data_IF_571006068692
#
_entry.id   IF_571006068692
#
_cell.length_a   1.000
_cell.length_b   1.000
_cell.length_c   1.000
_cell.angle_alpha   90.00
_cell.angle_beta   90.00
_cell.angle_gamma   90.00
#
_symmetry.space_group_name_H-M   'P 1'
#
loop_
_entity.id
_entity.type
_entity.pdbx_description
1 polymer ?
#
# COMPACT_ATOMS: atom_id res chain seq x y z
N UNK A 1 3.82 26.31 10.60
CA UNK A 1 4.35 25.15 10.43
C UNK A 1 4.16 23.63 9.87
N UNK A 2 3.74 23.27 8.79
CA UNK A 2 3.84 21.99 8.65
C UNK A 2 4.54 21.24 9.03
N UNK A 3 4.47 20.15 10.24
CA UNK A 3 5.25 19.78 11.13
C UNK A 3 5.09 18.14 10.54
N UNK A 4 5.55 17.22 10.80
CA UNK A 4 5.52 15.61 10.34
C UNK A 4 4.88 15.13 11.57
N UNK A 5 4.50 14.39 10.86
CA UNK A 5 3.25 13.18 11.31
C UNK A 5 4.08 12.09 12.07
N UNK A 6 3.77 11.28 12.96
CA UNK A 6 4.51 10.37 13.29
C UNK A 6 2.90 9.24 13.54
N UNK A 7 3.53 8.25 12.43
CA UNK A 7 2.25 7.42 12.21
C UNK A 7 2.64 5.78 12.84
N UNK A 8 1.56 5.04 13.75
CA UNK A 8 1.62 4.13 14.41
C UNK A 8 -0.05 3.33 14.46
N UNK A 9 -0.85 3.77 13.46
CA UNK A 9 -1.75 3.24 13.67
C UNK A 9 -2.38 1.63 13.76
N UNK A 10 -3.35 1.03 14.57
CA UNK A 10 -3.39 -0.36 14.83
C UNK A 10 -3.63 -0.74 12.94
N UNK A 11 -2.92 -1.95 12.66
CA UNK A 11 -3.41 -2.44 11.39
C UNK A 11 -4.67 -3.25 11.31
N UNK A 12 -4.97 -3.57 12.65
CA UNK A 12 -6.37 -4.20 12.84
C UNK A 12 -7.95 -2.95 12.97
N UNK A 13 -8.29 -2.76 12.05
CA UNK A 13 -9.70 -2.57 11.96
C UNK A 13 -10.87 -3.17 13.07
N UNK A 14 -11.20 -4.29 13.22
CA UNK A 14 -11.71 -5.07 13.96
C UNK A 14 -11.14 -6.35 13.82
N UNK A 15 -11.32 -6.84 15.51
CA UNK A 15 -11.53 -8.14 15.39
C UNK A 15 -13.02 -8.96 15.47
N UNK A 16 -13.17 -9.95 14.68
CA UNK A 16 -14.61 -11.02 14.39
C UNK A 16 -14.66 -11.65 16.06
N UNK A 17 -15.24 -11.32 17.24
CA UNK A 17 -15.00 -11.84 17.97
C UNK A 17 -15.57 -13.41 18.43
N UNK A 18 -16.14 -13.87 17.34
CA UNK A 18 -16.63 -15.12 17.52
C UNK A 18 -15.77 -16.04 16.61
N UNK A 19 -14.58 -15.67 15.82
CA UNK A 19 -13.20 -16.03 15.19
C UNK A 19 -12.00 -15.89 15.47
N UNK A 20 -12.01 -15.14 16.58
CA UNK A 20 -10.51 -14.38 17.19
C UNK A 20 -9.81 -14.36 15.89
N UNK A 21 -10.26 -13.73 15.01
CA UNK A 21 -9.79 -13.42 13.41
C UNK A 21 -9.69 -11.87 12.98
N UNK A 22 -8.88 -11.26 13.21
CA UNK A 22 -8.15 -10.02 12.84
C UNK A 22 -8.91 -9.62 11.35
N UNK A 23 -9.89 -8.12 10.88
CA UNK A 23 -9.59 -7.66 9.62
C UNK A 23 -8.90 -6.48 10.06
N UNK A 24 -8.06 -6.39 8.74
CA UNK A 24 -6.61 -5.70 8.73
C UNK A 24 -6.98 -4.79 7.43
N UNK A 25 -7.00 -3.42 7.60
CA UNK A 25 -7.40 -1.84 7.31
C UNK A 25 -7.05 -2.38 5.20
N UNK A 26 -5.41 -2.97 5.44
CA UNK A 26 -5.54 -3.58 3.84
C UNK A 26 -6.23 -4.34 3.08
N UNK A 27 -6.27 -5.36 3.56
CA UNK A 27 -7.65 -6.55 3.19
C UNK A 27 -8.87 -5.69 3.02
N UNK A 28 -9.40 -4.90 3.88
CA UNK A 28 -10.93 -4.13 3.84
C UNK A 28 -10.23 -3.34 3.00
N UNK A 29 -9.68 -2.48 2.50
CA UNK A 29 -9.42 -0.84 1.43
C UNK A 29 -9.79 -2.33 0.17
N UNK A 30 -8.69 -3.77 -0.03
CA UNK A 30 -8.78 -4.22 -1.01
C UNK A 30 -9.86 -4.48 -1.47
N UNK A 31 -10.71 -5.60 -0.45
CA UNK A 31 -12.83 -5.53 -0.82
C UNK A 31 -12.77 -4.62 -1.22
N UNK A 32 -12.84 -3.26 -0.56
CA UNK A 32 -13.92 -1.90 -0.43
C UNK A 32 -13.77 -1.63 -2.35
N UNK A 33 -12.19 -2.14 -2.60
CA UNK A 33 -11.44 -1.55 -3.82
C UNK A 33 -12.47 -2.50 -5.53
N UNK A 34 -13.08 -3.60 -5.15
CA UNK A 34 -14.15 -4.57 -5.85
C UNK A 34 -15.34 -3.81 -6.07
N UNK A 35 -15.26 -3.57 -4.71
CA UNK A 35 -17.38 -3.47 -4.42
C UNK A 35 -17.53 -1.72 -4.69
N UNK A 36 -16.72 -1.00 -4.81
CA UNK A 36 -17.08 0.40 -5.35
C UNK A 36 -17.24 0.32 -6.66
N UNK A 37 -15.66 -0.55 -7.46
CA UNK A 37 -15.40 -0.60 -8.62
C UNK A 37 -17.00 -1.28 -8.99
N UNK A 38 -17.59 -1.71 -8.42
CA UNK A 38 -18.29 -2.66 -9.20
C UNK A 38 -19.97 -2.11 -9.53
N UNK A 39 -19.97 -0.89 -7.97
CA UNK A 39 -21.07 -0.30 -8.37
C UNK A 39 -20.60 1.03 -9.78
N UNK A 40 -19.47 1.63 -9.85
CA UNK A 40 -18.95 2.46 -10.77
C UNK A 40 -19.38 1.87 -12.04
N UNK A 41 -18.85 0.51 -12.26
CA UNK A 41 -18.97 -0.18 -13.20
C UNK A 41 -20.44 -0.09 -13.41
N UNK A 42 -21.38 -0.75 -12.70
CA UNK A 42 -22.74 -0.41 -13.14
C UNK A 42 -23.45 0.67 -13.79
N UNK A 43 -23.12 1.51 -12.90
CA UNK A 43 -23.37 2.83 -13.14
C UNK A 43 -23.20 3.51 -15.06
N UNK A 44 -22.09 2.69 -15.29
CA UNK A 44 -21.23 3.39 -16.42
C UNK A 44 -21.66 2.12 -17.49
N UNK A 45 -22.23 0.65 -17.27
CA UNK A 45 -22.48 0.18 -18.03
C UNK A 45 -23.89 0.53 -18.84
N UNK A 46 -24.94 0.77 -17.15
CA UNK A 46 -25.87 1.11 -17.26
C UNK A 46 -26.33 2.50 -18.66
N UNK A 47 -25.49 3.32 -18.23
CA UNK A 47 -25.29 4.45 -19.23
C UNK A 47 -25.01 4.29 -20.85
N UNK A 48 -23.96 3.21 -20.50
CA UNK A 48 -23.78 2.81 -22.08
C UNK A 48 -24.61 2.03 -22.66
N UNK A 49 -25.92 1.40 -22.67
CA UNK A 49 -26.54 0.88 -22.42
C UNK A 49 -26.42 -0.53 -22.62
N UNK A 50 -25.77 -0.89 -21.89
CA UNK A 50 -25.01 -2.54 -21.49
C UNK A 50 -25.90 -3.12 -20.18
N UNK A 51 -26.15 -4.64 -19.84
CA UNK A 51 -27.04 -4.62 -19.61
C UNK A 51 -25.86 -4.97 -17.83
N UNK A 52 -26.20 -4.55 -16.81
CA UNK A 52 -25.46 -4.87 -15.41
C UNK A 52 -25.39 -6.15 -14.80
N UNK A 53 -25.70 -6.98 -15.41
CA UNK A 53 -25.33 -8.27 -14.88
C UNK A 53 -23.92 -8.65 -15.84
N UNK A 54 -23.56 -7.99 -16.63
CA UNK A 54 -22.34 -7.77 -17.28
C UNK A 54 -21.21 -7.46 -16.47
N UNK A 55 -21.38 -6.52 -15.75
CA UNK A 55 -20.80 -6.32 -14.89
C UNK A 55 -20.80 -7.09 -13.59
N UNK A 56 -21.93 -7.63 -12.87
CA UNK A 56 -21.57 -9.37 -11.95
C UNK A 56 -20.91 -9.95 -12.51
N UNK A 57 -20.72 -10.83 -13.58
CA UNK A 57 -19.77 -11.80 -14.23
C UNK A 57 -18.94 -11.03 -14.24
N UNK A 58 -18.19 -10.49 -14.78
CA UNK A 58 -16.70 -9.72 -14.69
C UNK A 58 -16.74 -9.33 -13.66
N UNK A 59 -17.08 -8.81 -12.63
CA UNK A 59 -16.52 -8.91 -11.19
C UNK A 59 -15.95 -9.96 -10.73
N UNK A 60 -17.13 -11.11 -10.41
CA UNK A 60 -16.27 -12.36 -10.52
C UNK A 60 -15.07 -12.91 -10.99
N UNK A 61 -15.05 -12.57 -12.60
CA UNK A 61 -13.87 -12.67 -13.33
C UNK A 61 -12.66 -12.20 -12.42
N UNK A 62 -13.09 -11.38 -12.12
CA UNK A 62 -11.41 -10.24 -11.39
C UNK A 62 -10.98 -10.88 -10.35
N UNK A 63 -11.78 -11.23 -9.52
CA UNK A 63 -11.73 -11.37 -7.77
C UNK A 63 -11.02 -12.69 -7.90
N UNK A 64 -11.53 -13.74 -9.15
CA UNK A 64 -11.00 -15.05 -8.90
C UNK A 64 -9.97 -14.68 -9.50
N UNK A 65 -9.30 -14.54 -10.54
CA UNK A 65 -8.47 -13.76 -11.64
C UNK A 65 -7.59 -13.33 -10.90
N UNK A 66 -7.88 -12.14 -9.92
CA UNK A 66 -6.65 -11.64 -9.28
C UNK A 66 -6.25 -12.60 -7.82
N UNK A 67 -6.75 -13.54 -7.06
CA UNK A 67 -6.62 -14.15 -6.36
C UNK A 67 -5.72 -15.31 -6.80
N UNK A 68 -6.12 -15.94 -7.95
CA UNK A 68 -5.77 -17.49 -8.55
C UNK A 68 -4.05 -16.74 -9.31
N UNK A 69 -4.17 -15.93 -9.55
CA UNK A 69 -3.20 -15.20 -10.83
C UNK A 69 -1.85 -14.60 -9.89
N UNK A 70 -2.56 -13.67 -8.66
CA UNK A 70 -1.21 -13.41 -8.20
C UNK A 70 -1.00 -14.94 -7.07
N UNK A 71 -1.58 -15.42 -6.38
CA UNK A 71 -0.97 -17.20 -5.61
C UNK A 71 -0.38 -17.40 -7.05
N UNK A 72 -0.61 -18.24 -8.44
CA UNK A 72 0.42 -18.70 -9.34
C UNK A 72 1.85 -17.85 -9.52
N UNK A 73 1.85 -16.58 -10.20
CA UNK A 73 2.88 -15.83 -9.86
C UNK A 73 3.81 -16.29 -8.44
N UNK A 74 3.07 -16.43 -7.21
CA UNK A 74 4.20 -16.47 -6.19
C UNK A 74 4.91 -17.68 -6.32
N UNK A 75 3.67 -18.34 -6.65
CA UNK A 75 4.37 -19.68 -6.59
C UNK A 75 5.19 -20.53 -7.95
N UNK A 76 5.36 -19.76 -8.54
CA UNK A 76 5.71 -20.16 -9.92
C UNK A 76 7.21 -18.90 -10.01
N UNK A 77 7.14 -18.14 -9.74
CA UNK A 77 8.35 -17.18 -9.84
C UNK A 77 9.09 -16.95 -8.71
N UNK A 78 8.82 -17.12 -7.61
CA UNK A 78 9.67 -17.31 -6.83
C UNK A 78 10.03 -18.58 -5.69
N UNK A 79 9.03 -18.95 -5.95
CA UNK A 79 9.63 -20.52 -4.74
C UNK A 79 9.17 -21.60 -5.81
N UNK A 80 9.16 -22.01 -7.09
CA UNK A 80 8.76 -23.07 -8.14
C UNK A 80 9.16 -24.10 -7.58
N UNK A 81 10.58 -24.34 -7.03
CA UNK A 81 10.66 -25.85 -6.88
C UNK A 81 9.78 -26.43 -5.76
N UNK A 82 9.78 -25.24 -4.53
CA UNK A 82 9.11 -26.33 -3.11
C UNK A 82 7.17 -25.93 -3.91
N UNK A 83 6.65 -25.72 -4.56
CA UNK A 83 5.28 -25.75 -5.05
C UNK A 83 5.27 -26.87 -6.26
N UNK A 84 6.30 -26.92 -6.71
CA UNK A 84 6.42 -28.43 -7.68
C UNK A 84 6.55 -29.57 -6.95
N UNK A 85 7.15 -29.28 -5.79
CA UNK A 85 7.40 -30.86 -5.13
C UNK A 85 6.29 -31.05 -4.25
N UNK A 86 4.94 -29.91 -3.91
CA UNK A 86 4.01 -30.09 -3.14
C UNK A 86 2.72 -29.27 -3.97
N UNK A 87 2.22 -29.76 -4.83
CA UNK A 87 1.55 -28.83 -5.49
C UNK A 87 -0.11 -28.23 -5.31
N UNK A 88 -0.42 -29.48 -4.05
CA UNK A 88 -1.53 -29.06 -3.35
C UNK A 88 -1.33 -27.17 -2.51
N UNK A 89 0.13 -27.34 -2.03
CA UNK A 89 0.35 -26.25 -1.15
C UNK A 89 -0.50 -24.81 -2.11
N UNK A 90 -0.07 -25.03 -3.52
CA UNK A 90 -0.80 -23.64 -4.12
C UNK A 90 -1.99 -23.57 -3.74
N UNK A 91 -2.90 -23.95 -3.16
CA UNK A 91 -4.03 -23.61 -2.58
C UNK A 91 -4.36 -23.03 -1.73
N UNK A 92 -2.97 -23.45 -1.05
CA UNK A 92 -3.10 -22.27 0.69
C UNK A 92 -3.19 -21.32 0.81
N UNK A 93 -3.90 -20.16 0.28
CA UNK A 93 -3.89 -18.58 0.15
C UNK A 93 -4.01 -17.89 1.46
N UNK A 94 -3.88 -18.57 2.15
CA UNK A 94 -4.42 -18.42 3.81
C UNK A 94 -2.42 -18.20 4.05
N UNK A 95 -1.44 -18.85 3.69
CA UNK A 95 -0.32 -19.02 3.80
C UNK A 95 0.38 -18.26 3.59
N UNK A 96 0.07 -17.11 3.10
CA UNK A 96 0.44 -15.66 2.08
C UNK A 96 1.18 -15.83 0.94
N UNK A 97 2.11 -15.24 0.46
CA UNK A 97 2.66 -15.55 -0.45
C UNK A 97 1.88 -14.95 -2.41
N UNK A 98 1.98 -13.74 -2.39
CA UNK A 98 0.87 -13.23 -3.22
C UNK A 98 1.33 -12.27 -4.42
N UNK A 99 2.08 -12.67 -5.76
CA UNK A 99 2.49 -11.69 -6.29
C UNK A 99 1.72 -10.95 -7.34
N UNK A 100 1.81 -9.69 -7.10
CA UNK A 100 1.33 -8.80 -7.75
C UNK A 100 0.99 -8.55 -9.06
N UNK A 101 2.21 -8.66 -9.71
CA UNK A 101 2.27 -9.37 -11.46
C UNK A 101 1.38 -10.49 -11.62
N UNK A 102 1.83 -11.38 -11.09
CA UNK A 102 0.89 -12.52 -11.47
C UNK A 102 -0.48 -12.13 -11.40
N UNK A 103 -1.65 -11.28 -10.70
CA UNK A 103 -2.85 -10.84 -10.88
C UNK A 103 -2.73 -10.94 -11.59
N UNK A 104 -1.94 -9.21 -12.06
CA UNK A 104 -1.94 -8.70 -13.18
C UNK A 104 -2.15 -9.63 -14.35
N UNK A 105 -1.33 -10.46 -14.73
CA UNK A 105 -1.77 -11.35 -15.97
C UNK A 105 -2.78 -11.76 -15.83
N UNK A 106 -3.13 -12.22 -14.56
CA UNK A 106 -4.61 -12.73 -14.30
C UNK A 106 -5.84 -12.36 -14.40
N UNK A 107 -5.74 -11.11 -14.35
CA UNK A 107 -6.90 -9.87 -14.89
C UNK A 107 -6.70 -9.77 -16.09
N UNK A 108 -5.55 -9.67 -17.26
CA UNK A 108 -5.75 -9.46 -18.68
C UNK A 108 -5.88 -11.38 -19.00
N UNK A 109 -5.77 -12.13 -18.53
CA UNK A 109 -6.03 -13.14 -19.67
C UNK A 109 -7.95 -13.34 -19.33
N UNK A 110 -8.18 -13.08 -17.97
CA UNK A 110 -9.82 -13.22 -17.94
C UNK A 110 -10.51 -12.41 -18.26
N UNK A 111 -10.04 -11.35 -18.51
CA UNK A 111 -10.52 -10.16 -19.35
C UNK A 111 -10.72 -10.50 -21.21
N UNK A 112 -9.40 -11.22 -21.34
CA UNK A 112 -9.47 -12.09 -22.65
C UNK A 112 -10.62 -13.18 -22.79
N UNK A 113 -10.33 -13.69 -22.01
CA UNK A 113 -11.67 -15.21 -21.46
C UNK A 113 -13.32 -14.41 -21.74
N UNK A 114 -13.45 -13.18 -20.68
CA UNK A 114 -14.63 -12.81 -20.53
C UNK A 114 -15.41 -12.19 -22.73
N UNK A 115 -14.15 -11.35 -22.60
CA UNK A 115 -14.38 -10.95 -24.28
C UNK A 115 -14.77 -12.22 -25.38
N UNK A 116 -13.83 -12.93 -25.08
CA UNK A 116 -14.11 -14.35 -26.15
C UNK A 116 -15.56 -15.39 -25.65
N UNK A 117 -16.19 -15.10 -24.54
CA UNK A 117 -17.43 -15.74 -24.53
C UNK A 117 -18.64 -14.68 -24.59
N UNK A 118 -18.42 -13.63 -23.99
CA UNK A 118 -18.95 -12.56 -24.70
C UNK A 118 -19.09 -11.61 -25.79
N UNK A 119 -19.33 -11.91 -26.66
CA UNK A 119 -18.54 -11.80 -28.48
C UNK A 119 -19.47 -9.85 -28.39
N UNK A 120 -20.81 -9.52 -27.80
CA UNK A 120 -20.33 -8.37 -28.18
C UNK A 120 -19.91 -7.21 -27.50
N UNK A 121 -19.04 -7.53 -26.71
CA UNK A 121 -17.75 -6.25 -26.10
C UNK A 121 -16.58 -6.56 -26.63
N UNK A 122 -16.19 -5.46 -27.21
CA UNK A 122 -14.52 -5.62 -27.45
C UNK A 122 -13.07 -5.78 -26.66
N UNK A 123 -12.43 -6.00 -26.23
CA UNK A 123 -11.50 -6.09 -25.46
C UNK A 123 -10.88 -4.84 -24.97
N UNK A 124 -10.55 -3.89 -26.09
CA UNK A 124 -10.52 -2.21 -25.71
C UNK A 124 -11.63 -1.55 -24.88
N UNK A 125 -12.76 -2.07 -25.38
CA UNK A 125 -13.77 -1.34 -24.88
C UNK A 125 -13.72 -1.56 -23.63
N UNK A 126 -13.81 -3.20 -22.86
CA UNK A 126 -13.63 -3.00 -21.81
C UNK A 126 -12.10 -2.93 -21.02
N UNK A 127 -11.13 -3.15 -21.25
CA UNK A 127 -9.78 -2.33 -21.26
C UNK A 127 -10.46 -0.57 -20.35
N UNK A 128 -11.21 0.20 -21.19
CA UNK A 128 -11.13 0.98 -20.55
C UNK A 128 -11.54 1.94 -19.62
N UNK A 129 -13.10 0.98 -19.72
CA UNK A 129 -13.70 0.59 -18.28
C UNK A 129 -13.35 0.57 -17.16
N UNK A 130 -12.43 -0.63 -17.48
CA UNK A 130 -11.54 -1.03 -16.34
C UNK A 130 -10.66 -0.35 -15.84
N UNK A 131 -9.70 0.69 -16.58
CA UNK A 131 -8.76 1.52 -16.44
C UNK A 131 -9.20 2.79 -15.32
N UNK A 132 -10.35 3.06 -15.33
CA UNK A 132 -10.98 4.20 -14.58
C UNK A 132 -11.03 2.95 -13.12
N UNK A 133 -11.12 2.21 -13.10
CA UNK A 133 -12.16 2.08 -12.07
C UNK A 133 -10.92 0.80 -11.00
N UNK A 134 -9.67 0.42 -12.22
CA UNK A 134 -8.13 -0.03 -11.49
C UNK A 134 -7.60 1.27 -11.08
N UNK A 135 -7.70 2.57 -11.53
CA UNK A 135 -7.06 3.34 -10.74
C UNK A 135 -7.71 4.02 -9.32
N UNK A 136 -8.94 3.88 -9.46
CA UNK A 136 -9.67 3.98 -7.98
C UNK A 136 -8.94 2.82 -7.25
N UNK A 137 -9.16 1.57 -7.31
CA UNK A 137 -8.63 0.40 -6.69
C UNK A 137 -7.08 0.41 -6.26
N UNK A 138 -6.37 1.36 -7.31
CA UNK A 138 -5.29 1.48 -6.97
C UNK A 138 -4.74 2.50 -5.99
N UNK A 139 -5.48 3.16 -5.77
CA UNK A 139 -5.39 4.29 -4.91
C UNK A 139 -6.11 4.24 -3.40
N UNK A 140 -6.86 2.98 -3.51
CA UNK A 140 -7.39 2.21 -2.25
C UNK A 140 -6.19 1.24 -1.52
N UNK A 141 -5.77 0.65 -2.41
CA UNK A 141 -4.34 -0.66 -2.09
C UNK A 141 -3.34 0.63 -1.48
N UNK A 142 -2.83 1.60 -2.07
CA UNK A 142 -1.77 2.19 -1.54
C UNK A 142 -2.06 2.87 -0.14
N UNK A 143 -3.42 3.99 -0.15
CA UNK A 143 -3.92 4.22 1.37
C UNK A 143 -3.90 2.63 2.46
N UNK A 144 -4.12 1.58 1.65
CA UNK A 144 -4.09 0.26 2.63
C UNK A 144 -2.76 -0.05 3.19
N UNK A 145 -1.60 0.24 2.27
CA UNK A 145 -0.50 0.09 2.21
C UNK A 145 0.23 1.36 3.34
N UNK A 146 -0.32 2.45 3.35
CA UNK A 146 -0.11 4.14 4.62
C UNK A 146 -0.43 2.99 5.38
N UNK A 147 -1.74 3.12 5.62
CA UNK A 147 -2.00 1.80 6.98
C UNK A 147 -0.73 1.06 7.63
N UNK A 148 -0.77 0.04 6.37
CA UNK A 148 0.43 -0.67 7.42
C UNK A 148 1.86 -0.40 7.42
N UNK A 149 1.81 0.81 7.17
CA UNK A 149 3.26 1.21 7.65
C UNK A 149 4.34 0.22 6.60
N UNK A 150 3.93 -0.24 4.85
CA UNK A 150 4.77 -0.53 4.25
C UNK A 150 4.83 0.44 2.87
N UNK A 151 6.45 -0.38 2.12
CA UNK A 151 6.82 0.38 1.01
C UNK A 151 6.91 2.07 1.42
N UNK A 152 7.67 2.40 2.24
CA UNK A 152 7.99 3.74 2.90
C UNK A 152 8.64 5.03 1.93
N UNK A 153 8.74 5.55 1.68
CA UNK A 153 9.89 6.95 1.09
C UNK A 153 11.25 6.80 2.03
N UNK A 154 11.70 7.24 0.98
CA UNK A 154 13.47 7.89 1.59
C UNK A 154 13.32 9.19 2.62
N UNK A 155 13.73 9.11 3.31
CA UNK A 155 14.23 10.21 4.29
C UNK A 155 14.00 11.82 3.88
N UNK A 156 13.44 12.52 4.16
CA UNK A 156 13.03 13.87 3.57
C UNK A 156 14.28 14.70 4.36
N UNK A 157 14.96 15.73 3.63
CA UNK A 157 15.90 17.02 3.89
C UNK A 157 14.83 17.75 4.86
N UNK A 158 13.63 17.51 5.48
CA UNK A 158 13.09 18.81 5.79
C UNK A 158 12.12 18.22 7.03
N UNK A 159 11.42 18.99 7.80
CA UNK A 159 10.38 18.72 9.13
C UNK A 159 8.88 18.43 9.00
N UNK A 160 9.00 17.90 7.40
CA UNK A 160 7.59 17.78 6.69
C UNK A 160 7.27 16.39 6.12
N UNK A 161 6.86 15.22 6.56
CA UNK A 161 7.06 13.99 6.27
C UNK A 161 6.08 13.22 6.95
N UNK A 162 6.50 11.74 7.30
CA UNK A 162 5.98 10.42 8.34
C UNK A 162 7.07 10.63 8.98
N UNK A 163 7.07 9.80 10.29
CA UNK A 163 8.04 9.21 11.26
C UNK A 163 7.13 7.74 11.08
N UNK A 164 7.81 6.67 10.60
CA UNK A 164 7.03 5.84 10.90
C UNK A 164 7.36 5.11 12.21
N UNK A 165 6.33 4.33 13.07
CA UNK A 165 6.50 4.23 14.09
C UNK A 165 6.20 2.54 14.85
N UNK A 166 5.07 2.24 13.82
CA UNK A 166 4.68 0.97 14.32
C UNK A 166 5.19 -0.46 14.97
N UNK A 167 6.60 -0.96 13.88
CA UNK A 167 7.55 -1.16 14.41
C UNK A 167 8.25 -1.30 15.31
N UNK A 168 8.40 0.07 15.62
CA UNK A 168 8.67 0.46 17.18
C UNK A 168 8.30 0.15 18.47
N UNK A 169 6.86 0.21 17.91
CA UNK A 169 6.01 0.07 19.36
C UNK A 169 5.80 -1.31 19.48
N UNK A 170 5.76 -2.17 18.79
CA UNK A 170 5.55 -3.72 18.70
C UNK A 170 7.09 -3.82 19.19
N UNK A 171 7.91 -3.55 18.77
CA UNK A 171 9.35 -4.09 19.88
C UNK A 171 9.52 -4.09 20.94
N UNK A 172 9.04 -2.38 21.23
CA UNK A 172 8.92 -1.73 22.80
C UNK A 172 8.19 -2.72 23.55
N UNK A 173 6.92 -2.72 23.19
CA UNK A 173 5.72 -4.18 23.50
C UNK A 173 6.55 -5.46 24.28
N UNK A 174 6.81 -5.84 23.33
CA UNK A 174 7.31 -7.34 23.14
C UNK A 174 8.37 -7.27 24.56
N UNK A 175 9.50 -6.10 24.05
CA UNK A 175 10.67 -6.32 25.32
C UNK A 175 10.03 -5.47 26.85
N UNK A 176 9.41 -5.00 26.68
CA UNK A 176 8.74 -4.70 28.43
C UNK A 176 7.86 -5.29 29.10
N UNK A 177 6.79 -6.31 28.24
CA UNK A 177 6.02 -7.63 28.95
C UNK A 177 6.46 -8.36 28.95
N UNK A 178 8.24 -8.54 29.38
CA UNK A 178 8.86 -10.17 29.27
C UNK A 178 8.51 -10.35 31.01
N UNK A 179 7.66 -11.73 30.76
CA UNK A 179 7.42 -12.15 31.77
C UNK A 179 5.40 -11.74 32.36
N UNK A 180 4.56 -11.07 31.76
CA UNK A 180 3.25 -10.94 32.30
C UNK A 180 2.86 -9.96 31.10
N UNK A 181 1.99 -9.16 30.83
CA UNK A 181 0.82 -7.96 30.33
C UNK A 181 1.48 -7.03 31.62
N UNK A 182 2.28 -5.93 31.70
CA UNK A 182 3.15 -4.58 32.62
C UNK A 182 2.71 -3.86 31.76
N UNK A 183 2.52 -3.53 30.13
CA UNK A 183 2.45 -2.43 29.68
C UNK A 183 0.87 -2.40 29.29
N UNK A 184 0.26 -0.94 28.81
CA UNK A 184 -1.07 -0.46 28.70
C UNK A 184 -1.19 0.12 27.75
N UNK A 185 -0.84 0.94 27.28
CA UNK A 185 -0.39 1.77 26.19
C UNK A 185 1.09 2.34 26.03
N UNK A 186 1.56 2.23 24.63
CA UNK A 186 2.47 3.18 23.84
C UNK A 186 2.57 4.17 23.21
N UNK A 187 2.76 5.55 23.42
CA UNK A 187 2.39 6.29 22.67
C UNK A 187 3.38 7.10 22.11
N UNK A 188 3.09 8.03 21.03
CA UNK A 188 4.64 8.76 20.02
C UNK A 188 4.05 10.24 20.22
N UNK A 189 5.09 11.32 20.98
CA UNK A 189 4.74 12.55 20.90
C UNK A 189 5.73 12.91 20.52
N UNK A 190 5.38 14.44 20.02
CA UNK A 190 6.72 15.02 19.11
C UNK A 190 7.19 15.64 19.95
N UNK A 191 8.73 16.36 20.08
CA UNK A 191 9.62 16.48 21.07
C UNK A 191 10.24 15.44 21.72
N UNK A 192 10.79 15.65 22.95
CA UNK A 192 11.55 15.77 23.75
C UNK A 192 13.03 15.80 24.24
N UNK A 193 13.54 14.87 24.93
CA UNK A 193 15.15 15.80 24.99
C UNK A 193 16.64 15.59 24.39
N UNK A 194 16.29 15.03 23.43
CA UNK A 194 16.98 14.86 21.78
C UNK A 194 17.45 16.02 20.91
N UNK A 195 18.01 16.73 20.52
CA UNK A 195 18.11 17.87 19.31
C UNK A 195 18.62 17.67 18.33
N UNK A 196 18.64 17.42 17.16
CA UNK A 196 19.60 17.21 15.69
C UNK A 196 19.67 19.03 15.04
N UNK A 197 20.75 19.07 14.68
CA UNK A 197 20.55 20.13 14.05
C UNK A 197 20.84 19.70 12.40
N UNK A 198 20.52 18.94 12.10
CA UNK A 198 20.18 17.22 11.08
C UNK A 198 18.96 17.69 10.18
N UNK A 199 18.83 18.35 8.99
CA UNK A 199 17.36 17.93 8.72
C UNK A 199 16.84 16.66 8.40
N UNK A 200 15.42 16.44 9.08
CA UNK A 200 14.73 15.36 8.87
C UNK A 200 14.71 14.60 9.95
N UNK A 201 15.64 15.06 10.92
CA UNK A 201 15.87 14.69 12.32
C UNK A 201 14.92 15.00 13.18
N UNK A 202 13.99 14.71 13.69
CA UNK A 202 12.67 15.14 14.47
C UNK A 202 12.74 14.74 16.15
N UNK A 203 13.15 15.54 17.36
CA UNK A 203 12.56 14.85 18.17
C UNK A 203 11.45 14.11 18.34
N UNK A 204 11.61 12.54 18.93
CA UNK A 204 10.49 11.74 19.34
C UNK A 204 10.72 11.38 20.59
N UNK A 205 9.37 11.20 21.34
CA UNK A 205 9.57 10.75 22.54
C UNK A 205 8.15 9.34 22.67
N UNK A 206 9.02 8.11 23.05
CA UNK A 206 7.99 7.08 22.88
C UNK A 206 7.68 6.99 24.46
N UNK A 207 6.63 7.15 24.64
CA UNK A 207 5.91 6.85 26.07
C UNK A 207 4.95 6.01 26.53
N UNK A 208 5.67 5.03 27.41
CA UNK A 208 5.03 3.75 27.52
C UNK A 208 4.37 4.00 28.93
N UNK A 209 3.07 3.53 28.97
CA UNK A 209 2.67 3.51 30.29
C UNK A 209 2.68 1.88 30.68
N UNK A 210 2.55 1.96 32.23
CA UNK A 210 2.68 0.59 32.70
C UNK A 210 1.19 0.69 33.64
N UNK A 211 0.78 -0.99 33.80
CA UNK A 211 -0.15 -0.65 34.39
C UNK A 211 0.09 -0.05 35.56
N UNK A 212 -1.41 -0.12 36.42
CA UNK A 212 -1.38 0.43 37.53
C UNK A 212 -0.76 -0.05 38.97
N UNK A 213 -0.92 -1.39 39.01
CA UNK A 213 -0.44 -2.46 39.68
C UNK A 213 1.06 -3.07 39.53
N UNK A 214 1.97 -2.04 38.10
CA UNK A 214 3.37 -2.53 38.39
C UNK A 214 3.86 -1.10 39.10
N UNK A 215 5.01 -1.59 39.77
CA UNK A 215 5.91 -0.40 40.36
C UNK A 215 7.59 -0.87 39.67
N UNK A 216 7.86 0.46 39.59
CA UNK A 216 9.67 0.52 38.74
C UNK A 216 10.65 -0.04 39.66
N UNK A 217 10.84 -1.14 39.18
CA UNK A 217 12.35 -1.70 40.42
C UNK A 217 13.89 -0.83 39.55
N UNK A 218 14.33 -1.21 40.79
CA UNK A 218 16.00 -0.73 40.18
C UNK A 218 16.43 -1.73 39.25
N UNK A 219 16.00 -2.65 39.15
CA UNK A 219 15.91 -3.92 37.92
C UNK A 219 15.45 -3.54 36.21
N UNK A 220 14.62 -2.90 36.50
CA UNK A 220 13.37 -2.51 35.30
C UNK A 220 14.46 -1.24 34.63
N UNK A 221 15.17 -0.37 35.72
CA UNK A 221 16.12 0.61 35.13
C UNK A 221 17.40 0.20 34.74
N UNK A 222 17.97 -0.91 35.05
CA UNK A 222 18.93 -1.57 34.34
C UNK A 222 18.28 -2.06 33.05
N UNK A 223 17.41 -2.98 32.83
CA UNK A 223 16.97 -3.34 31.45
C UNK A 223 16.69 -2.28 30.43
N UNK A 224 16.60 -1.03 30.96
CA UNK A 224 16.25 -0.27 30.19
C UNK A 224 17.54 0.43 29.17
N UNK A 225 18.80 0.80 30.58
CA UNK A 225 20.15 1.08 30.30
C UNK A 225 20.46 -0.17 29.16
N UNK A 226 20.78 -1.19 29.81
CA UNK A 226 21.48 -2.69 29.17
C UNK A 226 20.52 -3.27 28.22
N UNK A 227 19.66 -3.47 28.05
CA UNK A 227 18.61 -4.34 27.08
C UNK A 227 17.69 -4.10 26.34
N UNK A 228 16.85 -2.76 27.03
CA UNK A 228 16.02 -2.10 26.09
C UNK A 228 16.88 -1.13 24.43
N UNK A 229 17.38 -0.63 24.84
CA UNK A 229 18.76 -0.07 24.10
C UNK A 229 19.75 -1.22 23.17
N UNK A 230 19.90 -2.07 23.56
CA UNK A 230 20.26 -3.37 22.76
C UNK A 230 19.21 -3.69 21.92
N UNK A 231 17.84 -3.94 22.52
CA UNK A 231 16.91 -4.28 21.83
C UNK A 231 16.12 -3.44 20.35
N UNK A 232 16.11 -2.18 20.66
CA UNK A 232 16.11 -1.20 20.20
C UNK A 232 16.69 -0.87 18.58
N UNK A 233 18.44 -0.99 19.07
CA UNK A 233 18.89 -0.68 17.92
C UNK A 233 19.57 -2.26 17.35
N UNK A 234 18.78 -3.36 17.82
CA UNK A 234 18.88 -4.94 17.27
C UNK A 234 18.27 -4.93 16.11
N UNK A 235 17.42 -3.89 15.60
CA UNK A 235 16.36 -4.62 14.24
C UNK A 235 16.55 -2.98 13.63
N UNK A 236 17.28 -3.63 12.53
CA UNK A 236 17.31 -2.46 11.22
C UNK A 236 15.68 -1.55 11.28
N UNK A 237 14.67 -2.44 10.85
CA UNK A 237 13.34 -1.89 11.08
C UNK A 237 13.23 -0.91 12.03
N UNK A 238 13.46 -0.71 13.26
CA UNK A 238 13.91 -0.04 14.51
C UNK A 238 14.41 1.63 13.72
N UNK A 239 15.68 1.28 13.29
CA UNK A 239 16.73 2.22 13.78
C UNK A 239 16.86 2.99 11.92
N UNK A 240 15.86 2.52 11.01
CA UNK A 240 15.16 2.56 9.72
C UNK A 240 14.65 4.50 10.09
N UNK A 241 13.57 4.10 11.31
CA UNK A 241 12.43 5.00 11.58
C UNK A 241 12.71 5.98 12.94
N UNK A 242 13.82 5.34 13.42
CA UNK A 242 14.26 6.05 14.70
C UNK A 242 15.09 5.89 15.16
N UNK A 243 16.05 7.08 15.44
CA UNK A 243 17.75 7.24 15.89
C UNK A 243 17.92 7.61 17.46
N UNK A 244 17.85 6.46 17.52
CA UNK A 244 17.95 6.14 19.48
C UNK A 244 19.45 6.40 19.58
N UNK A 245 20.71 6.99 18.91
CA UNK A 245 21.76 7.40 19.12
C UNK A 245 22.67 6.35 19.72
N UNK A 246 22.73 5.50 18.40
CA UNK A 246 23.90 4.69 18.68
C UNK A 246 25.07 4.29 19.55
N UNK A 247 25.73 5.52 19.39
CA UNK A 247 27.33 5.63 20.10
C UNK A 247 26.60 6.00 21.83
N UNK A 248 25.59 6.66 21.67
CA UNK A 248 25.50 7.24 23.46
C UNK A 248 24.42 6.40 24.34
N UNK A 249 24.03 6.63 25.63
CA UNK A 249 23.65 6.05 26.31
C UNK A 249 22.04 6.46 25.69
N UNK A 250 21.28 5.38 26.25
CA UNK A 250 19.82 5.42 25.64
C UNK A 250 19.57 6.70 26.71
N UNK A 251 18.65 7.79 25.86
CA UNK A 251 18.04 8.96 26.79
C UNK A 251 16.46 8.28 26.92
N UNK A 252 16.28 8.26 28.54
CA UNK A 252 15.10 7.76 29.10
C UNK A 252 14.79 8.58 30.55
N UNK A 253 13.81 8.20 30.77
CA UNK A 253 13.31 9.12 31.91
C UNK A 253 11.98 8.24 32.80
N UNK A 254 12.04 8.12 33.78
CA UNK A 254 10.85 7.48 34.52
C UNK A 254 10.58 8.22 35.69
N UNK A 255 8.58 8.91 35.59
CA UNK A 255 7.88 9.25 36.23
C UNK A 255 6.56 8.80 36.71
N UNK A 256 6.08 9.03 37.63
CA UNK A 256 4.68 8.45 38.34
C UNK A 256 3.73 10.37 37.90
N UNK A 257 2.33 9.75 37.30
CA UNK A 257 1.71 10.28 37.46
C UNK A 257 0.12 9.85 37.31
N UNK A 258 -0.41 10.54 38.35
CA UNK A 258 -1.78 10.00 38.83
C UNK A 258 -1.64 8.71 39.07
N UNK A 259 -0.58 7.99 39.65
CA UNK A 259 -0.86 6.76 40.34
C UNK A 259 -0.20 5.41 39.02
N UNK A 260 -0.35 6.11 37.54
CA UNK A 260 0.72 5.26 36.95
C UNK A 260 1.82 5.60 36.88
N UNK A 261 3.33 4.47 36.63
CA UNK A 261 4.05 5.05 35.96
C UNK A 261 4.24 4.51 34.56
N UNK A 262 5.43 5.57 33.88
CA UNK A 262 5.61 5.95 32.94
C UNK A 262 7.34 5.71 32.57
N UNK A 263 7.60 5.41 31.28
CA UNK A 263 9.02 5.05 30.60
C UNK A 263 8.86 6.34 29.40
N UNK A 264 9.97 7.18 29.58
CA UNK A 264 10.06 8.15 28.51
C UNK A 264 11.15 7.81 27.92
N UNK A 265 11.09 7.16 26.51
CA UNK A 265 12.31 6.78 25.80
C UNK A 265 12.10 8.00 24.40
N UNK A 266 13.86 8.99 24.02
CA UNK A 266 14.00 9.68 23.34
C UNK A 266 14.79 9.06 22.37
N UNK A 267 14.03 9.83 21.27
CA UNK A 267 14.52 9.30 19.65
C UNK A 267 14.31 11.01 18.64
N UNK A 268 15.10 10.54 17.73
CA UNK A 268 15.17 11.27 16.47
C UNK A 268 13.87 10.36 15.72
N UNK A 269 12.77 10.80 15.75
CA UNK A 269 12.08 10.15 14.14
C UNK A 269 12.66 11.12 12.93
N UNK A 270 12.48 9.74 11.80
CA UNK A 270 13.63 10.25 10.81
C UNK A 270 12.23 10.30 9.47
N UNK A 271 12.42 11.45 9.54
CA UNK A 271 11.02 12.17 8.66
C UNK A 271 11.06 11.64 7.27
N UNK A 272 10.00 10.93 6.45
CA UNK A 272 9.91 9.80 5.64
C UNK A 272 8.87 10.53 4.41
N UNK A 273 9.48 10.56 3.19
CA UNK A 273 8.19 10.94 2.24
C UNK A 273 7.28 9.85 2.13
N UNK A 274 6.08 10.03 2.30
CA UNK A 274 4.68 9.53 2.24
C UNK A 274 4.26 8.99 1.36
N UNK A 275 5.60 8.69 0.20
CA UNK A 275 5.03 8.07 -0.93
C UNK A 275 4.10 7.07 -1.67
N UNK A 276 3.24 6.07 -0.33
CA UNK A 276 2.03 5.72 -0.63
C UNK A 276 0.91 6.33 -0.93
N UNK A 277 0.90 7.75 -0.34
CA UNK A 277 0.07 8.60 -0.10
C UNK A 277 0.02 9.88 -1.76
N UNK A 278 1.39 10.41 -1.84
CA UNK A 278 1.44 10.33 -3.37
C UNK A 278 0.66 9.64 -4.67
N UNK A 279 1.48 8.04 -4.32
CA UNK A 279 0.47 7.14 -5.07
C UNK A 279 -1.10 7.19 -5.08
N UNK A 280 -1.57 6.97 -3.87
CA UNK A 280 -3.03 7.10 -4.01
C UNK A 280 -3.51 8.55 -4.56
N UNK A 281 -2.65 9.32 -4.34
CA UNK A 281 -3.20 10.74 -4.62
C UNK A 281 -3.19 10.96 -6.58
N UNK A 282 -2.13 10.19 -6.91
CA UNK A 282 -2.46 10.20 -8.76
C UNK A 282 -3.13 9.45 -8.84
N UNK A 283 -3.48 8.20 -8.55
CA UNK A 283 -3.82 7.21 -8.98
C UNK A 283 -5.81 7.87 -8.81
N UNK A 284 -5.75 8.98 -7.75
CA UNK A 284 -7.39 9.35 -7.47
C UNK A 284 -7.56 9.84 -8.88
N UNK A 285 -6.16 11.23 -9.14
CA UNK A 285 -6.41 11.91 -10.03
C UNK A 285 -6.76 11.00 -11.84
N UNK A 286 -6.31 10.17 -12.02
CA UNK A 286 -6.36 9.44 -13.10
C UNK A 286 -7.58 9.28 -13.13
N UNK A 287 -8.11 8.65 -12.08
CA UNK A 287 -9.60 8.00 -12.02
C UNK A 287 -10.60 9.44 -12.47
N UNK A 288 -10.65 9.82 -11.41
CA UNK A 288 -10.95 11.38 -11.57
C UNK A 288 -11.37 12.27 -13.58
N UNK A 289 -9.75 12.19 -13.72
CA UNK A 289 -9.79 12.31 -15.19
C UNK A 289 -10.31 11.52 -16.38
N UNK A 290 -10.12 10.22 -15.92
CA UNK A 290 -10.99 8.92 -17.08
C UNK A 290 -12.11 8.83 -16.82
N UNK A 291 -13.02 8.70 -15.65
CA UNK A 291 -14.40 8.92 -15.27
C UNK A 291 -14.69 10.46 -16.43
N UNK A 292 -13.85 11.82 -16.31
CA UNK A 292 -14.73 12.77 -16.72
C UNK A 292 -14.38 12.57 -18.18
N UNK A 293 -13.32 11.76 -18.61
CA UNK A 293 -13.10 11.47 -19.96
C UNK A 293 -13.96 10.87 -20.54
N UNK A 294 -14.76 9.31 -19.93
CA UNK A 294 -15.51 8.77 -20.31
C UNK A 294 -16.74 9.75 -20.36
N UNK A 295 -17.17 10.45 -19.46
CA UNK A 295 -18.42 10.80 -19.21
C UNK A 295 -18.70 12.02 -20.72
N UNK A 296 -17.92 12.56 -20.85
CA UNK A 296 -17.97 13.56 -21.88
C UNK A 296 -17.41 13.29 -22.92
N UNK A 297 -16.71 12.13 -23.45
CA UNK A 297 -16.48 12.00 -24.47
C UNK A 297 -16.34 10.89 -24.94
N UNK A 298 -16.78 9.81 -24.33
CA UNK A 298 -17.20 8.24 -24.85
C UNK A 298 -17.45 7.69 -26.12
N UNK A 299 -18.20 8.36 -26.54
CA UNK A 299 -18.47 8.19 -27.92
C UNK A 299 -17.50 8.71 -28.87
N UNK A 300 -16.43 10.23 -28.80
CA UNK A 300 -15.42 10.36 -29.95
C UNK A 300 -14.13 9.79 -29.69
N UNK A 301 -13.87 9.41 -28.86
CA UNK A 301 -12.45 8.60 -27.79
C UNK A 301 -12.56 7.24 -28.59
N UNK A 302 -11.60 6.96 -29.56
CA UNK A 302 -11.62 5.47 -30.11
C UNK A 302 -11.49 4.62 -28.55
N UNK A 303 -11.49 3.33 -28.94
CA UNK A 303 -11.53 2.22 -28.01
C UNK A 303 -9.90 1.79 -27.82
N UNK A 304 -9.86 1.83 -26.62
CA UNK A 304 -8.27 1.72 -25.86
C UNK A 304 -7.49 2.90 -25.64
N UNK A 305 -8.13 4.00 -25.98
CA UNK A 305 -7.05 5.49 -26.01
C UNK A 305 -6.93 5.15 -24.51
N UNK A 306 -8.34 5.68 -23.55
CA UNK A 306 -8.81 5.51 -22.01
C UNK A 306 -7.53 4.80 -21.40
N UNK A 307 -7.49 3.18 -21.59
CA UNK A 307 -6.02 2.46 -21.17
C UNK A 307 -5.10 2.93 -21.54
N UNK A 308 -4.59 3.16 -23.01
CA UNK A 308 -3.33 3.62 -23.70
C UNK A 308 -2.76 5.03 -22.09
N UNK A 309 -4.00 5.91 -22.26
CA UNK A 309 -3.59 6.70 -21.36
C UNK A 309 -3.40 6.63 -19.37
N UNK A 310 -4.25 5.86 -19.46
CA UNK A 310 -4.30 5.14 -17.98
C UNK A 310 -2.83 4.63 -17.87
N UNK A 311 -2.32 3.27 -19.02
CA UNK A 311 -0.98 3.25 -18.50
C UNK A 311 0.73 4.42 -18.39
N UNK A 312 -0.17 5.64 -19.73
CA UNK A 312 0.90 6.37 -19.78
C UNK A 312 1.21 6.65 -18.17
N UNK A 313 0.11 7.73 -17.97
CA UNK A 313 -0.19 8.36 -17.18
C UNK A 313 0.57 7.57 -15.31
N UNK A 314 -0.26 6.44 -15.41
CA UNK A 314 0.13 5.81 -13.85
C UNK A 314 1.68 5.35 -13.93
N UNK A 315 2.39 4.82 -14.97
CA UNK A 315 3.39 4.50 -15.11
C UNK A 315 4.59 6.00 -15.31
N UNK A 316 4.38 6.69 -15.76
CA UNK A 316 5.11 8.14 -15.75
C UNK A 316 5.32 8.57 -14.68
N UNK A 317 4.25 7.94 -13.91
CA UNK A 317 3.86 8.73 -12.29
C UNK A 317 4.85 7.90 -11.05
N UNK A 318 4.46 6.41 -11.54
CA UNK A 318 5.30 5.67 -11.50
C UNK A 318 6.81 5.70 -11.29
N UNK A 319 7.47 6.20 -11.97
CA UNK A 319 8.32 6.66 -12.53
C UNK A 319 9.59 7.52 -11.78
N UNK A 320 8.44 8.47 -11.40
CA UNK A 320 8.64 9.95 -10.76
C UNK A 320 8.54 9.54 -9.43
N UNK A 321 7.52 8.53 -8.63
CA UNK A 321 7.85 8.29 -7.76
C UNK A 321 8.37 7.55 -6.79
N UNK A 322 9.05 6.57 -7.38
CA UNK A 322 10.15 5.62 -7.24
C UNK A 322 11.71 6.57 -6.92
N UNK A 323 11.55 7.89 -7.35
CA UNK A 323 13.00 8.68 -6.77
C UNK A 323 12.77 8.82 -5.50
N UNK A 324 10.94 8.94 -4.67
CA UNK A 324 10.94 9.34 -3.14
C UNK A 324 10.89 7.98 -2.73
N UNK A 325 11.05 6.02 -2.70
CA UNK A 325 11.05 5.56 -2.01
C UNK A 325 12.52 4.33 -2.04
N UNK A 326 12.09 4.11 -0.94
CA UNK A 326 13.18 3.04 -0.17
C UNK A 326 13.50 1.83 -1.58
N UNK A 327 14.74 1.25 -1.69
CA UNK A 327 14.95 -0.06 -2.50
C UNK A 327 14.46 -0.99 -1.93
N UNK A 328 13.21 -2.17 -2.44
CA UNK A 328 12.57 -3.18 -1.55
C UNK A 328 13.33 -4.60 -1.41
N UNK A 329 14.67 -4.32 -2.32
CA UNK A 329 15.33 -5.48 -2.54
C UNK A 329 16.79 -5.08 -2.50
N UNK A 330 17.74 -5.99 -1.55
CA UNK A 330 19.47 -5.52 -1.31
C UNK A 330 19.87 -5.09 -2.55
N UNK A 331 19.61 -6.12 -4.18
CA UNK A 331 20.22 -6.22 -5.20
C UNK A 331 19.78 -4.81 -5.86
N UNK A 332 18.66 -4.15 -5.67
CA UNK A 332 18.58 -3.04 -6.33
C UNK A 332 19.70 -1.64 -5.98
N UNK A 333 20.52 -1.69 -4.92
CA UNK A 333 21.38 -1.12 -4.05
C UNK A 333 22.39 -0.64 -5.65
N UNK A 334 23.06 0.50 -5.41
CA UNK A 334 23.41 0.74 -6.59
C UNK A 334 23.17 1.14 -8.41
N UNK A 335 22.08 0.86 -8.47
CA UNK A 335 21.27 0.90 -9.49
C UNK A 335 20.86 2.11 -10.13
N UNK A 336 21.63 2.24 -11.08
CA UNK A 336 21.11 3.68 -11.44
C UNK A 336 19.24 4.13 -11.64
N UNK A 337 19.17 2.90 -11.95
CA UNK A 337 17.51 3.23 -11.69
C UNK A 337 17.09 1.87 -11.51
N UNK A 338 16.04 2.05 -10.14
CA UNK A 338 15.84 0.40 -10.10
C UNK A 338 14.63 0.26 -10.80
N UNK A 339 14.44 -1.39 -9.83
CA UNK A 339 13.69 -2.30 -10.75
C UNK A 339 12.27 -2.02 -10.75
N UNK A 340 11.75 -1.22 -10.03
CA UNK A 340 10.12 0.02 -10.31
C UNK A 340 10.75 0.78 -11.56
N UNK A 341 11.39 1.40 -11.33
CA UNK A 341 11.38 2.26 -12.47
C UNK A 341 11.96 1.80 -14.16
N UNK A 342 12.87 0.92 -14.16
CA UNK A 342 13.24 0.05 -15.08
C UNK A 342 11.58 -0.49 -15.70
N UNK A 343 10.89 -1.37 -15.04
CA UNK A 343 9.58 -1.98 -15.39
C UNK A 343 8.40 -1.07 -15.67
N UNK A 344 8.65 0.31 -14.82
CA UNK A 344 7.55 1.23 -15.45
C UNK A 344 7.78 2.15 -17.01
N UNK A 345 9.31 2.40 -17.31
CA UNK A 345 9.69 2.60 -18.84
C UNK A 345 8.57 1.65 -19.95
N UNK A 346 8.48 0.60 -20.67
CA UNK A 346 7.62 -0.23 -21.40
C UNK A 346 6.87 -0.64 -20.73
N UNK A 347 6.16 0.10 -19.74
CA UNK A 347 4.79 0.47 -19.75
C UNK A 347 4.14 1.37 -20.06
N UNK A 348 4.70 2.36 -19.58
CA UNK A 348 4.68 4.14 -20.06
C UNK A 348 4.79 3.77 -21.70
N UNK A 349 5.42 3.27 -22.64
CA UNK A 349 5.49 3.12 -23.65
C UNK A 349 4.66 2.06 -24.42
N UNK A 350 3.89 1.03 -23.83
CA UNK A 350 3.14 0.64 -23.99
C UNK A 350 1.69 1.22 -23.77
N UNK A 351 1.53 2.04 -23.26
CA UNK A 351 0.56 2.96 -23.18
C UNK A 351 0.18 3.91 -24.50
N UNK A 352 1.52 4.52 -24.58
CA UNK A 352 1.73 5.55 -25.71
C UNK A 352 1.46 4.82 -26.90
N UNK A 353 1.62 3.62 -27.01
CA UNK A 353 1.79 2.84 -28.37
C UNK A 353 0.23 2.40 -29.03
N UNK A 354 -0.31 2.19 -27.99
CA UNK A 354 -1.89 1.72 -27.56
C UNK A 354 -2.42 2.61 -28.07
N UNK A 355 -2.12 4.12 -27.64
CA UNK A 355 -3.16 4.97 -27.96
C UNK A 355 -2.63 5.80 -29.13
N UNK A 356 -2.02 5.72 -29.28
CA UNK A 356 -1.16 6.12 -31.41
C UNK A 356 -1.87 4.87 -31.75
N UNK A 357 -2.35 3.31 -32.00
CA UNK A 357 -2.74 2.55 -32.80
C UNK A 357 -4.68 3.23 -32.60
N UNK A 358 -4.77 3.05 -31.09
CA UNK A 358 -6.23 3.66 -31.13
C UNK A 358 -6.85 5.09 -32.20
N UNK A 359 -5.74 5.84 -31.99
CA UNK A 359 -6.34 7.16 -32.48
C UNK A 359 -5.98 6.78 -34.13
N UNK A 360 -5.20 5.97 -34.79
CA UNK A 360 -4.89 5.75 -36.31
C UNK A 360 -6.48 4.58 -36.45
N UNK A 361 -6.83 3.69 -35.68
CA UNK A 361 -6.99 2.44 -36.01
C UNK A 361 -8.37 1.63 -35.15
N UNK A 362 -8.31 2.44 -34.16
CA UNK A 362 -9.58 2.35 -32.55
C UNK A 362 -10.96 2.26 -33.62
N UNK A 363 -11.45 1.35 -32.72
CA UNK A 363 -13.12 1.92 -33.59
C UNK A 363 -13.80 3.10 -32.13
N UNK A 364 -14.59 3.47 -33.14
CA UNK A 364 -15.39 4.72 -32.10
C UNK A 364 -16.45 4.31 -31.40
N UNK A 365 -16.76 4.07 -30.21
CA UNK A 365 -18.02 3.31 -29.79
C UNK A 365 -19.26 4.05 -30.39
N UNK A 366 -20.37 3.67 -30.80
CA UNK A 366 -21.47 4.12 -31.40
C UNK A 366 -22.96 4.86 -30.26
N UNK A 367 -23.04 6.05 -30.70
CA UNK A 367 -23.92 6.51 -29.60
C UNK A 367 -25.55 5.87 -29.60
N UNK A 368 -26.51 5.31 -28.16
CA UNK A 368 -27.29 5.32 -28.54
C UNK A 368 -28.21 5.64 -29.19
N UNK A 369 -28.37 7.17 -30.01
CA UNK A 369 -29.19 8.12 -30.25
C UNK A 369 -28.67 7.55 -31.88
N UNK A 370 -27.28 6.95 -31.83
CA UNK A 370 -27.28 6.71 -33.84
C UNK A 370 -28.31 5.54 -34.16
N UNK A 371 -29.05 4.46 -33.50
CA UNK A 371 -28.98 3.25 -33.54
C UNK A 371 -30.16 3.55 -33.53
N UNK A 372 -31.05 4.63 -33.43
CA UNK A 372 -32.52 4.75 -33.58
C UNK A 372 -33.13 5.83 -34.79
N UNK A 373 -32.19 5.61 -35.87
CA UNK A 373 -32.17 6.37 -37.31
C UNK A 373 -31.65 5.59 -38.03
#
# INVERSE_FOLDING_TARGET
MLSFLIWSPDPDFFTIPVADRPVRWYGLLFALGFIISQQVLMWIFRKDGKPEKAVETLTVYMVIATVVGARLGHCLFYAPEYYLSDPIKILYVWEGGLASHGGAIGILVALYLFVRKYKEYRLFWVLDRMAIVVALTGALIRTGNFMNSEMEGLQTNSSTGVVYARFTEEVVNDALNYGGDRVTSIDFEKGGDLESDQPGLEPVTVKVAFARNVQITEQDKQFVESRLRQVLLGYEEVTQHIDFRKDEPLAYKFYEEGGINYLEVYGLGIVRHAAQLYEATYCVLIFLLLLWLWKEKRYKLPEGFMFGLFMTLLWSLRFVDEFFKMNQEEFEEGMVLNMGQWLSIPMALIGVAVMVWAIKKGHKPESPSAIAD
#
